data_IF_843257359940
#
_entry.id   IF_843257359940
#
_cell.length_a   1.000
_cell.length_b   1.000
_cell.length_c   1.000
_cell.angle_alpha   90.00
_cell.angle_beta   90.00
_cell.angle_gamma   90.00
#
_symmetry.space_group_name_H-M   'P 1'
#
loop_
_entity.id
_entity.type
_entity.pdbx_description
1 polymer ?
#
# COMPACT_ATOMS: atom_id res chain seq x y z
N UNK A 1 -6.93 19.29 -23.35
CA UNK A 1 -6.69 18.74 -21.88
C UNK A 1 -5.73 17.47 -21.93
N UNK A 2 -4.96 17.71 -20.68
CA UNK A 2 -3.68 16.96 -20.37
C UNK A 2 -4.20 15.79 -19.94
N UNK A 3 -3.27 14.41 -20.76
CA UNK A 3 -4.05 13.26 -19.79
C UNK A 3 -2.64 12.99 -18.84
N UNK A 4 -3.20 13.32 -17.46
CA UNK A 4 -2.22 12.61 -16.46
C UNK A 4 -3.34 11.72 -15.43
N UNK A 5 -2.29 11.17 -14.87
CA UNK A 5 -3.18 10.32 -13.11
C UNK A 5 -1.60 10.98 -12.21
N UNK A 6 -2.27 10.84 -11.35
CA UNK A 6 -1.76 10.84 -9.78
C UNK A 6 -1.65 9.52 -8.91
N UNK A 7 0.26 9.31 -8.96
CA UNK A 7 0.74 8.44 -7.92
C UNK A 7 0.52 8.77 -6.31
N UNK A 8 -0.13 8.04 -5.56
CA UNK A 8 -0.01 8.55 -4.07
C UNK A 8 0.73 7.00 -3.49
N UNK A 9 2.11 7.59 -3.06
CA UNK A 9 3.49 6.46 -2.54
C UNK A 9 3.77 7.29 -1.57
N UNK A 10 4.95 6.00 -1.26
CA UNK A 10 5.48 6.38 -0.32
C UNK A 10 5.18 5.06 0.99
N UNK A 11 6.35 5.37 1.71
CA UNK A 11 6.37 4.16 2.91
C UNK A 11 4.91 3.83 3.91
N UNK A 12 5.27 2.87 4.39
CA UNK A 12 4.01 1.84 4.72
C UNK A 12 4.01 2.62 6.50
N UNK A 13 2.77 2.88 6.38
CA UNK A 13 1.48 3.29 7.31
C UNK A 13 2.01 4.88 7.20
N UNK A 14 2.05 6.06 6.13
CA UNK A 14 2.55 7.37 5.87
C UNK A 14 1.34 7.87 6.19
N UNK A 15 0.27 7.02 5.46
CA UNK A 15 -1.37 8.11 5.18
C UNK A 15 -1.58 7.56 3.73
N UNK A 16 -1.13 7.07 3.17
CA UNK A 16 -1.51 7.30 1.70
C UNK A 16 -2.87 6.76 1.14
N UNK A 17 -3.54 5.91 1.72
CA UNK A 17 -5.31 5.82 1.67
C UNK A 17 -5.87 7.14 2.34
N UNK A 18 -5.96 7.74 3.56
CA UNK A 18 -6.39 9.30 3.52
C UNK A 18 -5.91 10.02 2.18
N UNK A 19 -4.83 10.06 2.07
CA UNK A 19 -4.28 11.62 1.29
C UNK A 19 -4.71 11.23 0.20
N UNK A 20 -4.92 10.15 -0.33
CA UNK A 20 -5.51 9.19 -1.51
C UNK A 20 -7.05 9.45 -2.04
N UNK A 21 -7.48 9.74 -0.60
CA UNK A 21 -8.90 9.87 -0.55
C UNK A 21 -9.51 11.27 -0.53
N UNK A 22 -8.71 12.30 0.26
CA UNK A 22 -8.96 13.39 0.25
C UNK A 22 -8.62 14.09 -0.96
N UNK A 23 -7.48 13.77 -1.75
CA UNK A 23 -7.10 14.27 -2.68
C UNK A 23 -8.36 13.98 -3.72
N UNK A 24 -8.85 12.35 -3.85
CA UNK A 24 -10.10 11.76 -5.01
C UNK A 24 -11.12 12.96 -4.91
N UNK A 25 -11.79 13.26 -3.65
CA UNK A 25 -12.94 14.10 -3.11
C UNK A 25 -12.63 15.27 -3.61
N UNK A 26 -11.06 15.63 -3.52
CA UNK A 26 -11.72 17.65 -4.27
C UNK A 26 -11.03 17.89 -5.42
N UNK A 27 -10.37 16.95 -6.10
CA UNK A 27 -10.70 16.66 -7.42
C UNK A 27 -11.39 16.20 -8.29
N UNK A 28 -12.59 15.78 -7.71
CA UNK A 28 -13.25 14.70 -8.46
C UNK A 28 -12.77 13.29 -9.07
N UNK A 29 -12.20 13.03 -8.64
CA UNK A 29 -11.53 11.57 -9.53
C UNK A 29 -11.79 10.30 -8.36
N UNK A 30 -11.44 9.26 -9.54
CA UNK A 30 -11.49 7.72 -8.95
C UNK A 30 -9.93 7.44 -8.42
N UNK A 31 -10.29 6.57 -7.73
CA UNK A 31 -9.15 6.09 -6.65
C UNK A 31 -8.81 4.40 -7.03
N UNK A 32 -7.88 4.00 -7.25
CA UNK A 32 -7.81 2.62 -7.61
C UNK A 32 -6.69 2.31 -6.48
N UNK A 33 -6.64 1.48 -5.43
CA UNK A 33 -5.99 1.26 -4.44
C UNK A 33 -5.70 -0.30 -4.26
N UNK A 34 -4.38 -0.79 -4.61
CA UNK A 34 -4.02 -2.18 -4.61
C UNK A 34 -4.30 -2.70 -3.02
N UNK A 35 -3.87 -2.13 -2.03
CA UNK A 35 -4.57 -2.48 -1.03
C UNK A 35 -5.88 -3.08 -1.14
N UNK A 36 -7.11 -2.50 -1.37
CA UNK A 36 -7.84 -2.30 -1.41
C UNK A 36 -8.80 -3.69 -2.16
N UNK A 37 -7.84 -3.62 -3.45
CA UNK A 37 -8.08 -4.93 -4.59
C UNK A 37 -7.80 -6.55 -3.56
N UNK A 38 -6.09 -6.13 -2.80
CA UNK A 38 -6.31 -6.98 -2.30
C UNK A 38 -6.86 -7.62 -0.95
N UNK A 39 -7.53 -6.72 -0.31
CA UNK A 39 -8.57 -6.81 0.76
C UNK A 39 -9.60 -8.01 0.08
N UNK A 40 -10.23 -7.64 -0.85
CA UNK A 40 -11.33 -8.09 -2.18
C UNK A 40 -10.84 -9.74 -2.33
N UNK A 41 -9.69 -10.17 -2.69
CA UNK A 41 -8.98 -10.96 -3.27
C UNK A 41 -9.08 -11.78 -2.03
N UNK A 42 -8.49 -11.24 -1.00
CA UNK A 42 -8.61 -12.26 0.25
C UNK A 42 -10.35 -12.56 1.36
N UNK A 43 -11.19 -11.86 0.80
CA UNK A 43 -12.24 -12.28 1.30
C UNK A 43 -12.62 -13.40 -0.03
N UNK A 44 -12.63 -12.82 -1.07
CA UNK A 44 -13.19 -13.66 -2.32
C UNK A 44 -12.56 -14.69 -2.32
N UNK A 45 -11.07 -14.97 -1.81
CA UNK A 45 -10.39 -16.07 -2.60
C UNK A 45 -9.62 -16.76 -1.46
N UNK A 46 -9.16 -16.04 -0.80
CA UNK A 46 -8.46 -16.56 0.76
C UNK A 46 -6.93 -16.75 0.02
N UNK A 47 -6.17 -16.96 1.07
CA UNK A 47 -4.77 -17.93 0.64
C UNK A 47 -4.37 -19.10 2.20
N UNK A 48 -3.58 -19.99 1.79
CA UNK A 48 -3.57 -20.98 2.58
C UNK A 48 -2.37 -21.01 2.68
N UNK A 49 -1.46 -20.61 2.39
CA UNK A 49 0.58 -20.20 2.56
C UNK A 49 0.80 -18.79 2.01
N UNK A 50 1.96 -18.19 2.31
CA UNK A 50 2.77 -17.50 2.50
C UNK A 50 3.15 -17.06 0.78
N UNK A 51 3.35 -18.07 0.31
CA UNK A 51 3.13 -17.69 -1.29
C UNK A 51 1.95 -17.58 -2.25
N UNK A 52 0.77 -18.34 -1.83
CA UNK A 52 -0.51 -17.68 -2.12
C UNK A 52 -0.62 -16.45 -1.71
N UNK A 53 -0.58 -16.01 -0.14
CA UNK A 53 -0.41 -14.67 -0.22
C UNK A 53 1.03 -13.80 -1.25
N UNK A 54 0.96 -13.85 -1.61
CA UNK A 54 2.25 -13.29 -2.34
C UNK A 54 1.62 -12.95 -4.12
N UNK A 55 1.23 -14.75 -4.29
CA UNK A 55 0.66 -14.33 -5.53
C UNK A 55 -1.02 -13.43 -5.76
N UNK A 56 -1.38 -13.62 -4.66
CA UNK A 56 -2.74 -12.22 -4.42
C UNK A 56 -2.48 -10.96 -4.71
N UNK A 57 -1.44 -10.95 -3.64
CA UNK A 57 -0.43 -9.25 -4.09
C UNK A 57 -0.02 -9.23 -5.50
N UNK A 58 0.31 -10.20 -6.29
CA UNK A 58 0.91 -9.48 -7.58
C UNK A 58 -0.56 -9.83 -8.50
N UNK A 59 -1.08 -10.10 -8.07
CA UNK A 59 -2.51 -10.13 -8.43
C UNK A 59 -3.41 -9.28 -8.54
N UNK A 60 -3.23 -8.36 -7.52
CA UNK A 60 -3.54 -7.49 -7.27
C UNK A 60 -2.77 -6.04 -8.10
N UNK A 61 -1.59 -6.07 -7.83
CA UNK A 61 -0.90 -5.15 -9.10
C UNK A 61 -1.40 -5.45 -10.83
N UNK A 62 -1.63 -6.27 -10.98
CA UNK A 62 -2.16 -6.70 -12.28
C UNK A 62 -3.44 -6.44 -12.57
N UNK A 63 -4.38 -6.43 -11.92
CA UNK A 63 -5.84 -5.88 -11.71
C UNK A 63 -5.88 -4.39 -11.73
N UNK A 64 -4.64 -3.81 -10.94
CA UNK A 64 -4.79 -2.35 -10.88
C UNK A 64 -4.46 -1.77 -11.94
N UNK A 65 -3.14 -2.50 -12.73
CA UNK A 65 -2.83 -2.26 -13.92
C UNK A 65 -3.72 -2.09 -15.34
N UNK A 66 -4.52 -3.23 -15.24
CA UNK A 66 -5.51 -3.02 -16.20
C UNK A 66 -6.68 -2.29 -16.25
N UNK A 67 -6.93 -1.72 -14.78
CA UNK A 67 -7.65 -0.87 -14.38
C UNK A 67 -7.43 0.63 -15.04
N UNK A 68 -6.00 0.58 -14.38
CA UNK A 68 -5.53 2.25 -14.88
C UNK A 68 -5.27 2.41 -16.30
N UNK A 69 -5.01 1.24 -17.22
CA UNK A 69 -5.10 0.87 -18.69
C UNK A 69 -5.99 1.42 -19.04
N UNK A 70 -7.03 1.14 -18.84
CA UNK A 70 -8.71 1.16 -19.01
C UNK A 70 -9.34 2.73 -18.93
N UNK A 71 -8.66 3.20 -17.54
CA UNK A 71 -8.86 4.45 -17.86
C UNK A 71 -7.82 5.93 -18.65
N UNK A 72 -6.42 4.89 -18.99
CA UNK A 72 -5.97 6.03 -20.07
C UNK A 72 -6.31 5.82 -20.82
N UNK A 73 -6.40 4.73 -21.67
CA UNK A 73 -7.45 4.32 -22.79
C UNK A 73 -8.40 5.57 -23.57
N UNK A 74 -9.39 5.80 -22.14
CA UNK A 74 -10.56 6.62 -22.09
C UNK A 74 -9.69 8.11 -22.25
N UNK A 75 -8.23 8.58 -21.69
CA UNK A 75 -8.21 9.86 -21.65
C UNK A 75 -9.04 10.26 -20.26
N UNK A 76 -9.17 9.94 -19.32
CA UNK A 76 -9.57 9.93 -18.21
C UNK A 76 -8.33 10.10 -17.15
N UNK A 77 -8.29 11.19 -16.03
CA UNK A 77 -7.36 11.44 -14.93
C UNK A 77 -8.03 10.81 -13.70
N UNK A 78 -7.39 10.23 -12.73
CA UNK A 78 -7.61 9.17 -11.99
C UNK A 78 -6.03 8.95 -11.28
N UNK A 79 -5.97 8.62 -9.84
CA UNK A 79 -5.33 8.20 -8.99
C UNK A 79 -4.93 7.00 -8.99
N UNK A 80 -3.60 6.46 -8.41
CA UNK A 80 -3.46 4.87 -8.28
C UNK A 80 -2.64 5.03 -6.91
N UNK A 81 -2.94 4.29 -6.03
CA UNK A 81 -2.63 4.23 -4.20
C UNK A 81 -1.74 2.83 -4.11
N UNK A 82 -0.73 3.21 -3.94
CA UNK A 82 -0.03 1.96 -3.62
C UNK A 82 1.26 1.97 -3.47
N UNK A 83 2.11 0.96 -2.22
CA UNK A 83 3.61 1.04 -2.40
C UNK A 83 4.06 1.12 -3.10
N UNK A 84 4.45 1.74 -4.00
CA UNK A 84 5.57 1.43 -4.95
C UNK A 84 6.82 1.41 -5.10
N UNK A 85 7.80 0.39 -5.27
CA UNK A 85 9.03 0.29 -5.18
C UNK A 85 9.88 0.25 -6.37
N UNK A 86 10.97 0.46 -6.01
CA UNK A 86 12.02 -0.10 -7.49
C UNK A 86 11.21 -1.44 -8.36
N UNK A 87 11.28 -2.15 -8.10
CA UNK A 87 10.86 -3.21 -8.91
C UNK A 87 9.55 -2.79 -9.85
N UNK A 88 8.53 -1.88 -9.09
CA UNK A 88 7.57 -1.09 -10.24
C UNK A 88 8.04 -0.62 -10.96
N UNK A 89 8.83 0.02 -11.04
CA UNK A 89 9.15 1.24 -11.53
C UNK A 89 8.96 1.42 -13.28
N UNK A 90 9.35 0.12 -13.88
CA UNK A 90 9.43 -0.66 -15.87
C UNK A 90 8.12 -0.46 -16.08
N UNK A 91 6.83 -1.18 -15.01
CA UNK A 91 5.76 -1.66 -15.31
C UNK A 91 4.86 -0.38 -15.08
N UNK A 92 4.91 0.78 -14.74
CA UNK A 92 4.37 1.90 -14.47
C UNK A 92 4.78 2.95 -15.60
N UNK A 93 6.41 2.96 -16.12
CA UNK A 93 6.48 3.64 -16.82
C UNK A 93 6.06 2.92 -18.17
N UNK A 94 6.39 1.60 -18.59
CA UNK A 94 5.47 1.54 -19.53
C UNK A 94 4.13 1.60 -20.12
N UNK A 95 3.19 1.54 -18.98
CA UNK A 95 2.16 2.22 -18.92
C UNK A 95 2.07 3.57 -19.20
N UNK A 96 2.30 4.14 -18.14
CA UNK A 96 2.70 5.59 -18.60
C UNK A 96 2.80 5.76 -20.68
N UNK A 97 4.25 5.62 -21.46
CA UNK A 97 4.37 5.61 -22.13
C UNK A 97 3.64 5.15 -22.89
N UNK A 98 3.17 3.68 -22.61
CA UNK A 98 1.92 3.56 -23.87
C UNK A 98 0.92 4.10 -24.33
N UNK A 99 0.16 5.02 -23.37
CA UNK A 99 -0.86 5.69 -23.23
C UNK A 99 -0.68 7.31 -23.05
N UNK A 100 0.87 7.74 -23.33
CA UNK A 100 1.62 9.10 -23.16
C UNK A 100 0.56 9.82 -22.15
N UNK A 101 0.62 9.51 -20.92
CA UNK A 101 0.16 10.09 -19.17
C UNK A 101 1.59 10.85 -18.87
N UNK A 102 0.74 11.76 -18.03
CA UNK A 102 2.25 12.57 -17.17
C UNK A 102 1.92 11.41 -15.94
N UNK A 103 2.15 11.79 -15.11
CA UNK A 103 2.00 11.27 -13.98
C UNK A 103 2.74 12.50 -12.89
N UNK A 104 1.37 13.26 -12.08
CA UNK A 104 2.04 13.48 -11.03
C UNK A 104 2.06 12.52 -9.39
N UNK A 105 3.14 12.38 -8.68
CA UNK A 105 3.94 11.65 -7.87
C UNK A 105 3.68 12.04 -6.56
N UNK A 106 2.56 11.74 -5.82
CA UNK A 106 2.84 12.24 -4.04
C UNK A 106 3.19 11.35 -3.16
N UNK A 107 4.35 11.72 -2.66
CA UNK A 107 5.27 10.99 -2.25
C UNK A 107 5.45 11.00 -0.70
N UNK A 108 4.81 9.66 0.05
CA UNK A 108 4.76 10.17 1.66
C UNK A 108 5.59 9.75 2.38
N UNK A 109 6.56 10.62 3.26
CA UNK A 109 7.16 9.76 3.94
C UNK A 109 7.68 11.13 5.33
N UNK A 110 8.72 10.73 6.08
CA UNK A 110 8.95 11.71 7.22
C UNK A 110 9.55 10.98 8.41
N UNK A 111 9.66 11.02 9.49
CA UNK A 111 10.57 10.74 10.63
C UNK A 111 10.41 9.41 11.02
N UNK A 112 11.08 7.97 9.95
CA UNK A 112 10.73 6.74 10.03
C UNK A 112 10.45 6.19 11.73
N UNK A 113 10.47 7.02 12.77
CA UNK A 113 10.22 6.51 13.97
C UNK A 113 9.21 6.54 14.74
N UNK A 114 8.63 7.57 13.91
CA UNK A 114 6.66 8.05 14.04
C UNK A 114 6.26 7.50 13.07
N UNK A 115 6.50 7.15 12.54
CA UNK A 115 5.63 6.68 11.00
C UNK A 115 5.77 4.78 11.77
N UNK A 116 6.80 4.19 11.92
CA UNK A 116 7.45 3.15 12.54
C UNK A 116 5.95 2.76 13.99
N UNK A 117 6.13 3.84 14.68
CA UNK A 117 5.12 3.86 15.59
C UNK A 117 3.72 3.73 15.28
N UNK A 118 2.98 4.59 13.96
CA UNK A 118 1.90 4.34 13.40
C UNK A 118 1.74 2.96 12.60
N UNK A 119 2.87 2.11 12.17
CA UNK A 119 2.95 1.06 11.41
C UNK A 119 2.24 -0.23 12.63
N UNK A 120 3.02 -0.15 13.67
CA UNK A 120 2.80 -1.17 14.96
C UNK A 120 1.47 -0.75 15.39
N UNK A 121 0.56 0.55 15.54
CA UNK A 121 -0.48 0.49 16.30
C UNK A 121 -1.82 0.33 14.98
N UNK A 122 -1.37 0.33 13.94
CA UNK A 122 -1.69 0.15 12.55
C UNK A 122 -2.39 -1.29 12.67
N UNK A 123 -1.15 -2.53 12.68
CA UNK A 123 -0.93 -3.87 12.63
C UNK A 123 -2.05 -4.46 13.85
N UNK A 124 -1.71 -3.59 14.87
CA UNK A 124 -2.46 -4.41 16.08
C UNK A 124 -4.11 -3.86 16.20
N UNK A 125 -4.35 -2.30 15.28
CA UNK A 125 -5.67 -2.43 15.40
C UNK A 125 -6.95 -3.36 14.48
N UNK A 126 -8.14 -3.67 14.93
CA UNK A 126 -9.09 -4.32 15.06
C UNK A 126 -9.62 -3.93 13.53
N UNK A 127 -9.25 -2.69 12.80
CA UNK A 127 -9.54 -1.92 11.77
C UNK A 127 -9.06 -2.46 10.83
N UNK A 128 -7.54 -2.94 10.78
CA UNK A 128 -6.67 -3.44 9.85
C UNK A 128 -7.30 -4.96 9.69
N UNK A 129 -7.42 -4.47 8.33
CA UNK A 129 -7.85 -6.33 7.89
C UNK A 129 -6.68 -7.28 7.81
N UNK A 130 -7.58 -8.84 8.18
CA UNK A 130 -6.35 -9.25 8.78
C UNK A 130 -5.45 -10.23 8.06
N UNK A 131 -5.87 -10.19 5.99
CA UNK A 131 -5.04 -10.35 5.69
C UNK A 131 -4.23 -10.09 5.15
N UNK A 132 -3.75 -8.54 5.40
CA UNK A 132 -2.75 -7.84 5.66
C UNK A 132 -1.82 -8.55 6.61
N UNK A 133 -2.26 -8.70 8.11
CA UNK A 133 -1.55 -9.34 9.41
C UNK A 133 -0.62 -10.49 9.12
N UNK A 134 -1.66 -11.34 8.82
CA UNK A 134 -1.49 -12.75 8.82
C UNK A 134 -0.65 -13.23 7.53
N UNK A 135 0.18 -14.42 7.93
CA UNK A 135 1.46 -14.86 6.65
C UNK A 135 0.61 -16.59 6.15
N UNK A 136 0.08 -17.03 6.82
CA UNK A 136 -0.09 -18.96 6.67
C UNK A 136 -1.40 -18.73 6.26
N UNK A 137 -2.66 -18.10 6.87
CA UNK A 137 -3.66 -18.62 5.98
C UNK A 137 -4.91 -17.27 6.60
N UNK A 138 -5.59 -17.57 5.29
CA UNK A 138 -6.62 -16.44 5.42
C UNK A 138 -7.75 -17.35 4.82
N UNK A 139 -9.07 -16.93 4.91
CA UNK A 139 -9.29 -17.08 6.56
C UNK A 139 -8.69 -17.37 7.50
N UNK A 140 -8.57 -17.28 8.62
CA UNK A 140 -7.77 -17.66 10.03
C UNK A 140 -8.42 -19.50 9.99
N UNK A 141 -7.54 -19.98 10.53
CA UNK A 141 -8.71 -21.15 11.15
C UNK A 141 -8.80 -21.21 12.31
N UNK A 142 -10.12 -21.78 12.65
CA UNK A 142 -10.37 -21.58 14.41
C UNK A 142 -9.78 -23.05 14.64
N UNK A 143 -8.59 -22.69 15.89
CA UNK A 143 -8.10 -23.69 16.55
C UNK A 143 -9.27 -24.46 17.53
N UNK A 144 -9.77 -25.38 17.01
CA UNK A 144 -10.42 -26.24 17.39
C UNK A 144 -9.47 -26.54 19.33
N UNK A 145 -9.95 -26.08 20.26
CA UNK A 145 -9.77 -26.29 21.38
C UNK A 145 -8.17 -27.25 21.81
N UNK A 146 -6.89 -26.52 21.86
CA UNK A 146 -5.83 -26.31 22.32
C UNK A 146 -6.13 -25.35 23.43
N UNK A 147 -5.93 -25.60 24.57
CA UNK A 147 -5.65 -24.92 25.33
C UNK A 147 -4.15 -24.52 25.48
N UNK A 148 -4.09 -23.07 25.11
CA UNK A 148 -2.75 -22.77 25.59
C UNK A 148 -1.45 -23.22 26.20
N UNK A 149 -1.06 -22.98 24.48
CA UNK A 149 0.58 -22.70 24.86
C UNK A 149 0.65 -21.41 24.77
N UNK A 150 0.45 -20.86 26.39
CA UNK A 150 0.83 -19.82 27.02
C UNK A 150 2.51 -19.93 27.02
N UNK A 151 2.60 -18.98 26.37
CA UNK A 151 4.11 -19.07 26.80
C UNK A 151 4.55 -18.29 27.98
N UNK A 152 4.97 -18.75 28.68
CA UNK A 152 5.47 -18.93 30.44
C UNK A 152 5.50 -17.67 31.10
N UNK A 153 6.12 -16.85 29.99
CA UNK A 153 6.69 -15.11 29.94
C UNK A 153 5.34 -14.41 30.08
N UNK A 154 4.62 -14.73 29.37
CA UNK A 154 3.24 -13.61 29.10
C UNK A 154 3.60 -12.26 27.74
N UNK A 155 4.78 -13.00 27.35
CA UNK A 155 4.52 -12.01 25.88
C UNK A 155 3.84 -12.16 25.23
N UNK A 156 2.47 -11.56 25.03
CA UNK A 156 2.15 -11.86 23.53
C UNK A 156 3.06 -11.45 22.46
N UNK A 157 3.92 -12.12 21.32
CA UNK A 157 4.31 -11.89 20.16
C UNK A 157 3.86 -10.58 19.77
N UNK A 158 4.30 -9.36 19.67
CA UNK A 158 3.96 -8.17 18.86
C UNK A 158 4.01 -8.62 17.73
N UNK A 159 3.20 -9.33 17.08
CA UNK A 159 3.20 -9.62 15.17
C UNK A 159 3.88 -8.04 14.97
N UNK A 160 4.86 -7.79 14.75
CA UNK A 160 5.44 -6.98 14.13
C UNK A 160 7.25 -6.94 13.87
N UNK A 161 7.57 -6.44 12.70
CA UNK A 161 8.91 -6.59 12.39
C UNK A 161 10.08 -5.27 13.59
N UNK A 162 11.07 -5.16 13.51
CA UNK A 162 11.63 -4.82 14.37
C UNK A 162 11.42 -3.22 13.25
N UNK A 163 12.36 -2.03 14.31
CA UNK A 163 12.62 -0.52 13.65
C UNK A 163 13.44 -0.96 12.45
N UNK A 164 14.77 -1.88 12.93
CA UNK A 164 15.43 -1.81 11.95
C UNK A 164 14.93 -2.59 10.56
N UNK A 165 14.69 -3.25 10.37
CA UNK A 165 14.01 -4.25 9.58
C UNK A 165 12.74 -3.71 8.51
N UNK A 166 12.16 -2.77 9.52
CA UNK A 166 11.37 -1.46 8.67
C UNK A 166 12.25 -0.69 8.05
N UNK A 167 12.87 0.34 8.74
CA UNK A 167 13.93 0.65 7.34
C UNK A 167 14.54 0.09 6.94
N UNK A 168 14.94 -1.09 7.09
CA UNK A 168 16.03 -1.79 5.90
C UNK A 168 15.13 -2.07 4.69
N UNK A 169 13.53 -2.39 5.01
CA UNK A 169 12.62 -2.55 3.48
C UNK A 169 12.36 -1.51 3.01
N UNK A 170 12.24 -0.34 3.47
CA UNK A 170 12.17 1.13 3.34
C UNK A 170 13.24 1.33 1.86
N UNK A 171 14.93 1.14 2.38
CA UNK A 171 15.35 1.37 1.90
C UNK A 171 15.99 0.53 0.78
N UNK A 172 16.03 -0.70 0.65
CA UNK A 172 15.83 -2.03 -0.22
C UNK A 172 14.76 -1.60 -0.86
N UNK A 173 13.55 -1.63 -1.02
CA UNK A 173 12.56 -1.40 -1.69
C UNK A 173 12.19 0.38 -2.37
N UNK A 174 12.91 0.78 -1.72
CA UNK A 174 12.72 2.30 -2.51
C UNK A 174 11.53 3.12 -1.93
N UNK A 175 10.47 2.21 -1.15
CA UNK A 175 9.29 3.13 -1.14
C UNK A 175 9.27 4.71 -0.80
N UNK A 176 10.04 5.29 -0.50
CA UNK A 176 10.21 7.14 -0.87
C UNK A 176 11.23 7.46 -1.76
N UNK A 177 11.76 6.64 -2.43
CA UNK A 177 12.63 7.37 -3.43
C UNK A 177 11.88 6.14 -4.91
N UNK A 178 11.07 6.01 -5.22
CA UNK A 178 10.15 6.16 -6.42
C UNK A 178 9.81 6.94 -7.59
N UNK A 179 9.92 7.10 -8.33
CA UNK A 179 9.83 8.09 -9.44
C UNK A 179 9.71 7.13 -10.78
N UNK A 180 8.95 8.05 -11.44
CA UNK A 180 8.36 7.73 -13.16
C UNK A 180 9.11 8.96 -13.69
N UNK A 181 10.01 9.84 -12.99
CA UNK A 181 9.99 11.16 -14.05
C UNK A 181 8.56 11.87 -13.96
N UNK A 182 8.24 12.84 -14.54
CA UNK A 182 7.56 14.11 -14.28
C UNK A 182 7.59 14.68 -13.14
N UNK A 183 6.64 15.37 -12.68
CA UNK A 183 6.06 16.03 -11.15
C UNK A 183 6.56 15.06 -10.33
N UNK A 184 6.90 15.58 -9.15
CA UNK A 184 7.27 14.28 -7.77
C UNK A 184 6.92 15.64 -6.71
N UNK A 185 6.27 15.62 -5.65
CA UNK A 185 6.04 15.97 -4.19
C UNK A 185 6.27 15.48 -3.35
N UNK A 186 7.27 15.19 -2.75
CA UNK A 186 7.64 14.85 -1.37
C UNK A 186 6.84 14.94 0.18
N UNK A 187 5.85 14.39 0.72
CA UNK A 187 5.38 15.01 1.88
C UNK A 187 5.71 14.33 3.13
N UNK A 188 5.79 15.35 3.94
CA UNK A 188 6.23 14.98 5.22
C UNK A 188 5.03 14.60 6.21
N UNK A 189 4.61 13.40 6.28
CA UNK A 189 3.77 13.07 7.19
C UNK A 189 3.77 12.48 8.68
N UNK A 190 4.96 13.30 9.01
CA UNK A 190 5.87 12.72 10.55
C UNK A 190 4.31 13.56 11.87
N UNK A 191 3.64 14.68 11.64
CA UNK A 191 3.20 14.36 12.35
C UNK A 191 1.23 14.78 11.31
N UNK A 192 0.71 13.88 11.06
CA UNK A 192 -0.34 13.84 10.24
C UNK A 192 -1.53 14.98 10.30
N UNK A 193 -1.73 14.81 11.79
CA UNK A 193 -2.32 16.19 12.11
C UNK A 193 -2.20 17.97 11.08
N UNK A 194 -0.85 17.49 10.86
CA UNK A 194 -0.26 19.37 10.51
C UNK A 194 -0.88 19.34 8.78
N UNK A 195 -1.24 18.37 8.22
CA UNK A 195 -1.51 18.44 7.16
C UNK A 195 -2.97 18.76 6.54
N UNK A 196 -3.10 19.53 5.26
CA UNK A 196 -3.78 20.05 4.40
C UNK A 196 -3.86 19.70 3.19
N UNK A 197 -4.64 18.83 2.96
CA UNK A 197 -4.61 18.18 2.09
C UNK A 197 -5.33 18.99 0.96
#
# INVERSE_FOLDING_TARGET
SSMYCILVTGVPAAGKSIMAEAVAERLKLPVISKDRIKELLFDSVGFRSRKEKVNLGIAAMEIMYYAAAQLMRAGLPFILENNFEYSSRSGMQALLDEYNYAALTLTLTGDYRAIYQRFLERESSPDRHRGHVVNDCYPEREERGTEERRNPHGETKAAGISYEDFVQGIERRGFDAFSVGGRQIKIDTTDFSKIDA
#
